data_IF_876931570742
#
_entry.id   IF_876931570742
#
_cell.length_a   1.000
_cell.length_b   1.000
_cell.length_c   1.000
_cell.angle_alpha   90.00
_cell.angle_beta   90.00
_cell.angle_gamma   90.00
#
_symmetry.space_group_name_H-M   'P 1'
#
loop_
_entity.id
_entity.type
_entity.pdbx_description
1 polymer ?
#
# COMPACT_ATOMS: atom_id res chain seq x y z
N UNK A 1 7.41 -10.25 -19.79
CA UNK A 1 7.45 -8.73 -20.34
C UNK A 1 6.25 -8.05 -20.57
N UNK A 2 5.99 -7.09 -19.93
CA UNK A 2 4.97 -5.74 -20.00
C UNK A 2 5.34 -5.67 -21.61
N UNK A 3 4.05 -5.81 -22.59
CA UNK A 3 4.72 -5.56 -23.86
C UNK A 3 3.85 -4.17 -23.84
N UNK A 4 3.97 -2.90 -24.85
CA UNK A 4 3.18 -1.78 -24.97
C UNK A 4 2.18 -1.24 -25.00
N UNK A 5 0.90 -2.48 -24.97
CA UNK A 5 -0.43 -1.94 -24.31
C UNK A 5 -0.35 -2.49 -23.26
N UNK A 6 0.27 -3.45 -22.31
CA UNK A 6 0.09 -3.39 -20.76
C UNK A 6 0.33 -2.02 -20.45
N UNK A 7 1.80 -1.37 -20.38
CA UNK A 7 2.22 0.20 -20.14
C UNK A 7 1.20 1.21 -19.84
N UNK A 8 0.51 1.06 -21.60
CA UNK A 8 -0.42 2.05 -21.55
C UNK A 8 -1.78 1.49 -20.61
N UNK A 9 -2.17 0.55 -20.39
CA UNK A 9 -2.98 0.05 -19.33
C UNK A 9 -2.67 -0.05 -17.96
N UNK A 10 -1.14 0.00 -17.64
CA UNK A 10 -1.15 0.06 -16.10
C UNK A 10 -1.01 1.87 -16.25
N UNK A 11 -0.56 2.85 -16.97
CA UNK A 11 -0.71 4.02 -16.78
C UNK A 11 -2.68 4.34 -16.79
N UNK A 12 -3.51 4.05 -17.31
CA UNK A 12 -4.93 4.31 -17.53
C UNK A 12 -5.35 3.68 -16.51
N UNK A 13 -5.02 2.67 -15.69
CA UNK A 13 -5.25 2.19 -14.44
C UNK A 13 -5.15 2.85 -13.21
N UNK A 14 -3.33 2.95 -13.00
CA UNK A 14 -2.92 4.50 -12.52
C UNK A 14 -3.87 5.63 -12.40
N UNK A 15 -3.96 6.04 -13.40
CA UNK A 15 -4.44 7.16 -13.48
C UNK A 15 -6.14 7.26 -13.01
N UNK A 16 -7.11 6.02 -13.17
CA UNK A 16 -8.41 5.89 -12.79
C UNK A 16 -8.60 5.64 -11.54
N UNK A 17 -7.87 4.75 -10.92
CA UNK A 17 -7.46 4.66 -9.22
C UNK A 17 -7.42 5.60 -9.01
N UNK A 18 -6.69 6.97 -8.83
CA UNK A 18 -6.07 8.03 -8.95
C UNK A 18 -6.63 9.00 -8.66
N UNK A 19 -8.27 8.74 -9.80
CA UNK A 19 -9.17 9.75 -9.70
C UNK A 19 -8.84 11.30 -10.70
N UNK A 20 -7.98 10.84 -11.60
CA UNK A 20 -7.24 11.59 -12.63
C UNK A 20 -6.38 13.51 -11.76
N UNK A 21 -6.24 12.85 -10.61
CA UNK A 21 -5.29 14.07 -10.67
C UNK A 21 -3.51 13.77 -10.54
N UNK A 22 -3.48 12.56 -10.24
CA UNK A 22 -2.40 12.12 -10.94
C UNK A 22 -1.10 13.14 -11.67
N UNK A 23 -0.27 13.21 -11.47
CA UNK A 23 0.88 13.80 -12.39
C UNK A 23 1.36 12.58 -13.23
N UNK A 24 0.46 13.15 -14.82
CA UNK A 24 0.97 11.95 -15.74
C UNK A 24 2.22 11.25 -15.99
N UNK A 25 2.95 12.38 -15.95
CA UNK A 25 4.28 12.46 -16.04
C UNK A 25 5.29 11.61 -15.20
N UNK A 26 5.04 10.99 -13.96
CA UNK A 26 5.41 10.77 -12.66
C UNK A 26 4.98 9.20 -13.22
N UNK A 27 3.23 9.18 -13.43
CA UNK A 27 2.90 7.72 -13.82
C UNK A 27 3.33 6.98 -14.55
N UNK A 28 3.79 7.35 -15.64
CA UNK A 28 4.29 7.42 -16.95
C UNK A 28 5.81 6.47 -16.96
N UNK A 29 6.41 7.42 -15.98
CA UNK A 29 8.02 7.12 -15.84
C UNK A 29 7.71 5.87 -14.84
N UNK A 30 6.70 5.78 -13.84
CA UNK A 30 6.61 4.56 -12.91
C UNK A 30 6.15 3.55 -14.16
N UNK A 31 5.50 3.63 -14.81
CA UNK A 31 4.86 2.56 -15.91
C UNK A 31 5.83 1.60 -16.75
N UNK A 32 6.79 2.98 -17.45
CA UNK A 32 7.55 2.45 -18.22
C UNK A 32 8.89 1.75 -17.54
N UNK A 33 9.09 2.27 -16.54
CA UNK A 33 10.47 1.28 -16.02
C UNK A 33 10.38 0.72 -14.70
N UNK A 34 8.87 -0.06 -14.85
CA UNK A 34 8.72 -1.04 -13.72
C UNK A 34 8.78 -2.39 -13.99
N UNK A 35 9.04 -2.64 -15.43
CA UNK A 35 9.92 -4.22 -16.13
C UNK A 35 10.96 -4.06 -15.33
N UNK A 36 12.24 -3.08 -15.51
CA UNK A 36 13.36 -2.74 -15.94
C UNK A 36 13.30 -3.00 -13.97
N UNK A 37 12.51 -2.23 -13.49
CA UNK A 37 12.54 -2.23 -11.98
C UNK A 37 12.41 -3.89 -11.47
N UNK A 38 11.32 -4.43 -11.67
CA UNK A 38 11.17 -6.08 -11.39
C UNK A 38 12.61 -6.58 -11.60
N UNK A 39 13.54 -6.81 -13.07
CA UNK A 39 14.57 -6.98 -13.49
C UNK A 39 15.58 -6.79 -12.53
N UNK A 40 15.77 -5.77 -11.84
CA UNK A 40 16.47 -5.19 -11.07
C UNK A 40 16.48 -6.27 -9.86
N UNK A 41 15.02 -5.82 -9.33
CA UNK A 41 15.06 -6.97 -7.54
C UNK A 41 15.53 -7.95 -7.98
N UNK A 42 15.42 -8.77 -9.25
CA UNK A 42 15.69 -10.37 -9.63
C UNK A 42 17.28 -10.39 -9.14
N UNK A 43 17.96 -9.53 -10.27
CA UNK A 43 19.46 -9.68 -9.95
C UNK A 43 19.96 -9.19 -9.01
N UNK A 44 19.17 -8.73 -7.55
CA UNK A 44 20.05 -8.27 -6.51
C UNK A 44 19.19 -9.65 -5.12
N UNK A 45 18.70 -10.60 -6.23
CA UNK A 45 18.34 -11.67 -4.96
C UNK A 45 16.79 -11.35 -4.40
N UNK A 46 16.31 -10.83 -5.17
CA UNK A 46 14.70 -10.54 -4.42
C UNK A 46 13.53 -10.61 -5.86
N UNK A 47 13.51 -12.00 -6.31
CA UNK A 47 12.52 -12.39 -7.25
C UNK A 47 10.98 -12.65 -6.72
N UNK A 48 10.47 -11.70 -7.96
CA UNK A 48 8.97 -11.38 -7.56
C UNK A 48 8.26 -12.30 -8.76
N UNK A 49 8.44 -13.56 -8.97
CA UNK A 49 7.86 -14.32 -10.12
C UNK A 49 6.22 -14.50 -10.20
N UNK A 50 5.54 -14.32 -9.03
CA UNK A 50 3.87 -14.90 -9.03
C UNK A 50 3.38 -13.78 -9.70
N UNK A 51 2.27 -13.29 -10.15
CA UNK A 51 1.44 -12.48 -10.57
C UNK A 51 -0.04 -12.28 -10.19
N UNK A 52 -0.38 -11.33 -9.77
CA UNK A 52 -1.71 -11.55 -8.89
C UNK A 52 -2.89 -10.55 -9.42
N UNK A 53 -4.13 -10.58 -8.78
CA UNK A 53 -4.93 -9.29 -9.39
C UNK A 53 -4.74 -8.25 -8.43
N UNK A 54 -5.02 -6.98 -8.59
CA UNK A 54 -5.37 -6.18 -7.27
C UNK A 54 -6.54 -5.57 -7.34
N UNK A 55 -7.07 -4.64 -6.41
CA UNK A 55 -8.43 -4.15 -7.05
C UNK A 55 -8.06 -2.36 -7.68
N UNK A 56 -9.01 -2.43 -8.56
CA UNK A 56 -9.02 -1.23 -9.73
C UNK A 56 -7.98 -1.59 -10.93
N UNK A 57 -7.69 -2.87 -11.13
CA UNK A 57 -6.88 -2.98 -12.11
C UNK A 57 -7.42 -3.73 -13.50
N UNK A 58 -7.35 -3.50 -14.28
CA UNK A 58 -8.06 -4.57 -15.63
C UNK A 58 -7.35 -5.82 -15.89
N UNK A 59 -5.77 -5.43 -15.60
CA UNK A 59 -4.99 -7.07 -15.75
C UNK A 59 -4.65 -7.54 -14.29
N UNK A 60 -3.60 -8.64 -14.50
CA UNK A 60 -2.91 -9.14 -13.30
C UNK A 60 -1.33 -8.30 -13.75
N UNK A 61 -1.16 -7.12 -12.56
CA UNK A 61 0.35 -6.71 -12.71
C UNK A 61 0.61 -7.12 -10.87
N UNK A 62 0.35 -7.42 -10.08
CA UNK A 62 1.15 -7.46 -9.30
C UNK A 62 2.21 -8.47 -8.65
N UNK A 63 2.81 -8.24 -8.69
CA UNK A 63 4.52 -9.25 -8.37
C UNK A 63 4.29 -9.53 -7.23
N UNK A 64 4.33 -10.72 -6.66
CA UNK A 64 4.68 -11.02 -5.70
C UNK A 64 6.04 -12.63 -5.22
N UNK A 65 6.01 -12.57 -3.76
CA UNK A 65 7.10 -13.39 -3.50
C UNK A 65 6.92 -15.08 -3.99
N UNK A 66 7.41 -16.54 -4.35
CA UNK A 66 7.21 -17.45 -5.10
C UNK A 66 6.24 -18.23 -3.62
N UNK A 67 6.89 -17.62 -2.20
CA UNK A 67 6.21 -18.36 -1.14
C UNK A 67 5.12 -17.99 -0.69
N UNK A 68 4.16 -16.79 -1.29
CA UNK A 68 3.63 -16.00 -0.78
C UNK A 68 3.67 -15.47 0.60
N UNK A 69 5.09 -14.90 0.60
CA UNK A 69 5.30 -14.04 1.82
C UNK A 69 4.44 -12.88 1.55
N UNK A 70 4.28 -11.95 2.59
CA UNK A 70 4.03 -10.37 2.55
C UNK A 70 5.61 -9.67 1.35
N UNK A 71 5.52 -8.84 0.56
CA UNK A 71 6.36 -8.70 -0.16
C UNK A 71 7.37 -7.55 0.70
N UNK A 72 6.63 -6.61 0.92
CA UNK A 72 7.48 -5.97 2.14
C UNK A 72 8.17 -6.21 2.86
N UNK A 73 7.91 -7.23 3.73
CA UNK A 73 8.91 -7.87 4.95
C UNK A 73 10.33 -8.33 3.92
N UNK A 74 9.59 -8.99 3.08
CA UNK A 74 10.60 -9.91 1.82
C UNK A 74 11.45 -8.75 1.24
N UNK A 75 11.00 -8.00 0.69
CA UNK A 75 11.85 -6.89 0.20
C UNK A 75 12.79 -5.77 1.33
N UNK A 76 12.64 -6.07 2.31
CA UNK A 76 13.43 -5.02 3.37
C UNK A 76 14.57 -5.90 3.68
N UNK A 77 14.12 -7.28 3.98
CA UNK A 77 15.20 -8.05 4.09
C UNK A 77 16.37 -8.32 3.11
N UNK A 78 15.38 -8.08 1.51
CA UNK A 78 16.58 -8.86 0.76
C UNK A 78 17.85 -7.17 0.63
N UNK A 79 16.67 -6.34 0.44
CA UNK A 79 17.54 -4.81 0.33
C UNK A 79 18.49 -4.49 0.89
N UNK A 80 17.90 -4.97 2.36
CA UNK A 80 19.08 -4.73 3.69
C UNK A 80 20.41 -5.55 3.44
N UNK A 81 20.09 -7.02 3.00
CA UNK A 81 21.23 -7.46 2.70
C UNK A 81 22.02 -6.84 1.42
N UNK A 82 21.69 -6.07 0.71
CA UNK A 82 22.28 -5.68 -0.41
C UNK A 82 23.43 -4.42 -0.16
N UNK A 83 22.43 -3.09 0.87
CA UNK A 83 23.38 -2.05 1.71
C UNK A 83 23.87 -2.55 2.44
N UNK A 84 24.02 -3.81 2.77
CA UNK A 84 24.85 -4.27 3.80
C UNK A 84 26.35 -4.90 2.81
N UNK A 85 26.27 -5.49 1.73
CA UNK A 85 27.21 -6.38 0.78
C UNK A 85 27.84 -5.14 0.15
N UNK A 86 27.01 -3.88 0.05
CA UNK A 86 27.63 -2.75 -0.52
C UNK A 86 28.26 -1.80 0.04
N UNK A 87 28.49 -2.03 1.27
CA UNK A 87 29.12 -1.38 2.79
C UNK A 87 28.09 -0.22 2.36
N UNK A 88 26.71 0.01 2.68
CA UNK A 88 26.19 1.18 3.11
C UNK A 88 26.05 1.20 4.74
N UNK A 89 26.90 2.40 5.11
CA UNK A 89 26.99 2.60 6.46
C UNK A 89 25.08 2.71 6.90
N UNK A 90 24.62 2.33 8.12
CA UNK A 90 23.33 2.16 8.49
C UNK A 90 23.13 2.33 10.19
N UNK A 91 22.47 3.93 10.04
CA UNK A 91 22.59 4.71 11.50
C UNK A 91 21.34 4.23 11.89
N UNK A 92 21.03 2.96 12.69
CA UNK A 92 19.66 3.20 13.53
C UNK A 92 19.61 4.08 14.85
N UNK A 93 18.30 4.15 15.01
CA UNK A 93 18.06 4.75 16.16
C UNK A 93 18.57 6.29 16.09
N UNK A 94 18.44 6.63 14.52
CA UNK A 94 19.23 8.07 15.04
C UNK A 94 18.15 8.71 13.76
N UNK A 95 17.56 9.74 14.20
CA UNK A 95 16.50 10.73 13.78
C UNK A 95 17.18 11.50 13.16
N UNK A 96 17.03 12.40 12.13
CA UNK A 96 17.19 13.18 11.15
C UNK A 96 16.24 13.95 11.55
N UNK A 97 17.32 15.45 11.73
CA UNK A 97 16.02 16.67 12.64
C UNK A 97 16.14 18.13 11.83
N UNK A 98 17.32 17.50 10.96
CA UNK A 98 16.86 19.11 9.84
C UNK A 98 18.06 18.83 8.49
N UNK A 99 17.90 19.32 7.80
CA UNK A 99 18.46 19.55 6.62
C UNK A 99 19.27 20.29 5.91
N UNK A 100 20.06 20.31 6.44
CA UNK A 100 21.57 21.40 6.26
C UNK A 100 21.69 22.03 4.43
N UNK A 101 21.31 23.51 4.29
CA UNK A 101 21.70 24.36 2.91
C UNK A 101 22.98 25.26 2.92
N UNK A 102 23.20 25.07 1.84
CA UNK A 102 24.36 25.80 1.69
C UNK A 102 24.10 26.89 0.51
N UNK A 103 23.76 27.92 0.08
CA UNK A 103 23.27 28.82 -1.24
C UNK A 103 22.47 28.31 -1.94
N UNK A 104 21.06 27.95 -1.01
CA UNK A 104 19.97 27.13 -1.76
C UNK A 104 20.27 25.61 -2.06
N UNK A 105 21.43 24.83 -2.03
CA UNK A 105 22.03 23.46 -2.19
C UNK A 105 21.41 22.73 -1.23
N UNK A 106 21.02 21.32 -0.84
CA UNK A 106 21.32 20.64 -0.16
C UNK A 106 22.52 20.39 0.19
N UNK A 107 23.40 20.33 1.60
CA UNK A 107 24.48 19.67 2.04
C UNK A 107 25.09 18.50 2.99
N UNK A 108 23.57 18.46 3.36
CA UNK A 108 23.46 17.43 4.73
C UNK A 108 22.57 17.38 5.53
N UNK A 109 22.57 16.46 6.42
CA UNK A 109 21.55 16.90 7.38
C UNK A 109 22.08 16.91 8.95
N UNK A 110 21.81 17.64 9.72
CA UNK A 110 21.64 16.81 11.45
C UNK A 110 20.54 16.06 11.40
N UNK A 111 21.49 15.02 12.69
CA UNK A 111 20.84 13.72 13.23
C UNK A 111 21.31 13.76 14.69
N UNK A 112 20.16 13.34 15.31
CA UNK A 112 20.32 12.61 16.76
C UNK A 112 20.30 11.27 17.18
N UNK A 113 20.97 11.03 18.26
CA UNK A 113 20.89 9.65 18.52
C UNK A 113 20.84 9.80 20.12
N UNK A 114 20.36 8.57 21.27
CA UNK A 114 20.36 8.73 22.40
C UNK A 114 21.53 9.64 23.14
N UNK A 115 22.58 9.24 22.41
CA UNK A 115 23.86 9.75 23.03
C UNK A 115 24.36 10.26 22.33
N UNK A 116 24.22 10.85 21.01
CA UNK A 116 25.26 11.97 20.08
C UNK A 116 23.98 12.72 19.28
N UNK A 117 24.14 14.05 19.10
CA UNK A 117 24.31 14.55 18.17
C UNK A 117 25.03 14.59 16.58
N UNK A 118 24.41 14.73 15.97
CA UNK A 118 25.55 14.81 14.75
C UNK A 118 25.22 15.40 13.52
N UNK A 119 26.13 16.01 12.96
CA UNK A 119 25.92 16.70 11.31
C UNK A 119 26.63 15.97 10.92
N UNK A 120 26.07 15.96 9.38
CA UNK A 120 26.58 14.88 8.66
C UNK A 120 26.53 15.91 7.09
N UNK A 121 27.71 15.92 6.85
CA UNK A 121 28.19 16.81 5.05
C UNK A 121 28.24 15.89 4.30
N UNK A 122 27.28 15.83 3.35
CA UNK A 122 27.12 15.11 2.17
C UNK A 122 26.84 16.08 0.68
N UNK A 123 27.27 15.91 0.02
CA UNK A 123 26.75 16.41 -1.53
C UNK A 123 25.38 16.16 -1.97
N UNK A 124 25.14 15.22 -1.73
CA UNK A 124 23.18 15.19 -2.32
C UNK A 124 22.35 14.50 -0.97
N UNK A 125 21.35 14.60 -0.70
CA UNK A 125 20.36 14.13 0.19
C UNK A 125 19.13 13.31 -0.69
N UNK A 126 19.21 11.99 -0.32
CA UNK A 126 17.49 11.53 -1.22
C UNK A 126 16.59 11.38 0.66
N UNK A 127 15.87 11.90 0.56
CA UNK A 127 14.49 11.39 1.58
C UNK A 127 13.60 10.47 1.09
N UNK A 128 13.55 9.03 1.56
CA UNK A 128 13.17 8.44 2.00
C UNK A 128 11.96 7.59 3.24
N UNK A 129 11.92 8.85 4.13
CA UNK A 129 11.11 8.81 5.35
C UNK A 129 9.94 8.00 5.21
N UNK A 130 9.15 8.30 3.79
CA UNK A 130 7.98 7.26 4.28
C UNK A 130 6.66 8.26 4.34
N UNK A 131 5.40 8.37 4.70
CA UNK A 131 4.45 8.73 4.17
C UNK A 131 4.01 9.66 5.78
N UNK A 132 3.03 10.10 6.20
CA UNK A 132 2.63 10.82 7.75
C UNK A 132 1.54 9.97 8.20
N UNK A 133 1.09 8.79 7.79
CA UNK A 133 0.19 7.82 7.96
C UNK A 133 -0.14 7.31 9.50
N UNK A 134 0.87 7.70 10.62
CA UNK A 134 1.26 8.08 11.92
C UNK A 134 0.83 9.00 12.39
N UNK A 135 0.97 9.80 11.49
CA UNK A 135 0.78 11.44 12.30
C UNK A 135 -0.57 12.01 12.23
N UNK A 136 -1.46 11.91 13.62
CA UNK A 136 -3.12 11.41 13.54
C UNK A 136 -3.39 13.22 13.56
N UNK A 137 -2.62 14.42 14.47
CA UNK A 137 -2.41 15.72 14.13
C UNK A 137 -2.09 16.20 12.63
N UNK A 138 -1.60 16.16 11.99
CA UNK A 138 -1.24 16.57 10.86
C UNK A 138 -2.60 15.82 10.25
N UNK A 139 -2.88 14.69 10.06
CA UNK A 139 -4.16 14.06 9.23
C UNK A 139 -5.32 14.41 9.70
N UNK A 140 -6.03 14.90 10.74
CA UNK A 140 -6.93 15.87 11.84
C UNK A 140 -6.93 16.81 10.67
N UNK A 141 -5.92 17.86 10.40
CA UNK A 141 -5.96 19.19 9.81
C UNK A 141 -6.63 18.78 9.02
N UNK A 142 -6.20 18.21 7.84
CA UNK A 142 -6.72 17.92 6.47
C UNK A 142 -8.08 17.15 6.87
N UNK A 143 -8.18 16.22 7.31
CA UNK A 143 -9.58 15.29 7.58
C UNK A 143 -9.93 14.80 9.30
N UNK A 144 -10.47 16.03 9.70
CA UNK A 144 -11.04 15.61 11.62
C UNK A 144 -11.42 14.50 11.92
N UNK A 145 -11.95 14.05 10.96
CA UNK A 145 -12.60 12.05 11.24
C UNK A 145 -11.39 11.34 11.17
N UNK A 146 -10.53 11.57 10.84
CA UNK A 146 -9.11 10.42 11.22
C UNK A 146 -8.48 11.13 12.42
N UNK A 147 -8.83 11.66 13.04
CA UNK A 147 -8.02 11.80 14.83
C UNK A 147 -8.22 10.75 15.12
N UNK A 148 -8.94 9.57 15.43
CA UNK A 148 -9.29 8.82 16.05
C UNK A 148 -9.19 7.00 15.24
N UNK A 149 -8.89 7.34 13.71
CA UNK A 149 -8.85 6.28 13.68
C UNK A 149 -7.34 5.47 13.62
N UNK A 150 -7.93 4.16 12.89
CA UNK A 150 -6.87 2.82 13.19
C UNK A 150 -6.20 2.96 12.20
N UNK A 151 -4.88 3.06 12.18
CA UNK A 151 -3.40 3.07 11.42
C UNK A 151 -3.06 1.97 11.19
N UNK A 152 -2.59 1.29 9.87
CA UNK A 152 -1.88 0.05 9.40
C UNK A 152 0.10 0.55 9.24
N UNK A 153 0.20 1.63 9.84
CA UNK A 153 1.47 2.37 9.48
C UNK A 153 2.35 1.93 10.94
N UNK A 154 3.68 1.71 10.55
CA UNK A 154 4.24 1.68 11.91
C UNK A 154 4.41 3.46 12.54
N UNK A 155 4.78 3.60 14.03
CA UNK A 155 4.93 4.80 14.85
C UNK A 155 5.65 5.74 14.03
N UNK A 156 6.73 5.16 13.36
CA UNK A 156 7.38 6.38 13.13
C UNK A 156 7.33 6.77 11.40
N UNK A 157 5.90 6.64 11.26
CA UNK A 157 5.45 7.21 9.27
C UNK A 157 4.65 8.35 10.12
N UNK A 158 5.74 10.01 10.45
CA UNK A 158 5.16 10.66 11.14
C UNK A 158 5.47 12.36 10.09
N UNK A 159 5.78 12.24 8.54
CA UNK A 159 6.35 12.36 7.87
C UNK A 159 6.98 13.68 7.87
N UNK A 160 8.03 12.99 8.74
CA UNK A 160 9.37 13.89 9.36
C UNK A 160 10.15 15.04 8.25
N UNK A 161 10.72 13.64 7.46
CA UNK A 161 11.13 13.54 5.65
C UNK A 161 10.30 15.02 4.83
N UNK A 162 9.10 15.03 4.90
CA UNK A 162 8.32 16.03 4.38
C UNK A 162 8.32 17.32 4.83
N UNK A 163 8.20 17.52 6.66
CA UNK A 163 8.22 18.67 7.24
C UNK A 163 9.51 19.10 6.96
N UNK A 164 11.10 18.73 7.25
CA UNK A 164 11.98 18.81 7.21
C UNK A 164 12.32 20.00 5.62
N UNK A 165 12.02 19.20 4.77
CA UNK A 165 12.08 19.63 3.22
C UNK A 165 11.56 21.30 2.69
N UNK A 166 10.00 20.76 3.58
CA UNK A 166 9.30 21.98 3.74
C UNK A 166 9.86 23.63 4.33
N UNK A 167 10.44 23.03 5.40
CA UNK A 167 11.34 23.83 5.97
C UNK A 167 12.20 24.68 5.56
N UNK A 168 13.05 24.19 4.54
CA UNK A 168 13.57 24.84 3.49
C UNK A 168 13.48 25.31 2.13
N UNK A 169 11.61 25.05 2.22
CA UNK A 169 11.44 25.77 1.00
C UNK A 169 10.68 25.04 -0.30
N UNK A 170 10.68 23.44 0.48
CA UNK A 170 10.35 22.26 -0.56
C UNK A 170 8.68 22.69 -0.38
N UNK A 171 8.13 22.31 -1.92
CA UNK A 171 6.71 22.38 -2.72
C UNK A 171 6.04 21.19 -1.92
N UNK A 172 5.07 20.94 -1.79
CA UNK A 172 3.86 19.64 -1.39
C UNK A 172 2.95 19.19 -2.54
N UNK A 173 2.55 18.23 -3.09
CA UNK A 173 1.00 18.07 -3.49
C UNK A 173 0.30 16.88 -2.98
N UNK A 174 -1.05 17.04 -2.68
CA UNK A 174 -2.42 15.88 -2.47
C UNK A 174 -1.96 15.69 -0.94
N UNK A 175 -1.97 16.71 0.27
CA UNK A 175 -1.67 15.98 1.04
C UNK A 175 -2.57 15.52 1.91
N UNK A 176 -3.92 16.37 1.63
CA UNK A 176 -4.95 15.55 1.94
C UNK A 176 -5.78 15.01 1.53
N UNK A 177 -4.85 13.86 0.42
CA UNK A 177 -4.98 12.57 -0.21
C UNK A 177 -4.63 11.58 0.83
N UNK A 178 -5.42 10.91 1.70
CA UNK A 178 -5.34 9.61 2.82
C UNK A 178 -6.11 8.54 2.43
N UNK A 179 -5.13 7.62 2.01
CA UNK A 179 -6.50 5.88 1.74
C UNK A 179 -6.56 5.80 3.14
N UNK A 180 -7.65 4.90 3.22
CA UNK A 180 -8.05 4.02 3.93
C UNK A 180 -7.79 2.83 3.46
N UNK A 181 -7.50 1.69 4.35
CA UNK A 181 -7.80 0.24 3.36
C UNK A 181 -8.66 -0.26 4.16
N UNK A 182 -9.77 -1.19 3.16
CA UNK A 182 -10.85 -1.57 4.12
C UNK A 182 -10.80 -2.79 4.65
N UNK A 183 -9.60 -3.51 4.86
CA UNK A 183 -9.66 -5.00 5.53
C UNK A 183 -8.70 -4.75 7.00
N UNK A 184 -8.71 -3.94 8.05
CA UNK A 184 -7.70 -3.25 8.69
C UNK A 184 -8.43 -4.18 10.26
N UNK A 185 -7.93 -4.93 10.39
CA UNK A 185 -8.01 -5.34 12.33
C UNK A 185 -7.76 -4.14 13.07
N UNK A 186 -8.87 -3.67 13.84
CA UNK A 186 -9.05 -2.50 14.57
C UNK A 186 -8.37 -2.94 15.68
N UNK A 187 -8.33 -4.37 16.58
CA UNK A 187 -7.57 -3.43 17.77
C UNK A 187 -6.14 -3.35 17.42
N UNK A 188 -5.35 -4.00 16.62
CA UNK A 188 -3.79 -3.46 16.62
C UNK A 188 -3.75 -3.11 15.31
N UNK A 189 -4.33 -2.57 14.26
CA UNK A 189 -3.80 -1.97 13.41
C UNK A 189 -3.49 -2.82 12.31
N UNK A 190 -3.53 -4.00 12.55
CA UNK A 190 -2.96 -5.32 11.62
C UNK A 190 -3.65 -5.08 10.03
N UNK A 191 -2.63 -4.76 8.78
CA UNK A 191 -3.58 -5.12 7.54
C UNK A 191 -3.99 -6.34 7.30
N UNK A 192 -5.13 -6.72 6.82
CA UNK A 192 -5.45 -8.12 6.49
C UNK A 192 -5.56 -7.80 5.05
N UNK A 193 -4.20 -8.59 4.45
CA UNK A 193 -3.88 -8.44 2.88
C UNK A 193 -5.20 -8.79 1.84
N UNK A 194 -5.06 -7.84 1.17
CA UNK A 194 -5.79 -7.86 -0.01
C UNK A 194 -5.79 -9.12 -0.81
N UNK A 195 -4.26 -9.39 -0.95
CA UNK A 195 -4.28 -11.37 -1.79
C UNK A 195 -5.47 -11.97 -1.12
N UNK A 196 -5.86 -12.12 0.14
CA UNK A 196 -7.09 -12.63 0.44
C UNK A 196 -8.40 -12.98 -0.49
N UNK A 197 -8.79 -11.12 -0.76
CA UNK A 197 -9.76 -10.71 -1.45
C UNK A 197 -9.50 -11.32 -3.22
N UNK A 198 -8.36 -10.82 -3.82
CA UNK A 198 -7.71 -11.61 -5.28
C UNK A 198 -7.67 -12.77 -4.86
N UNK A 199 -7.63 -13.63 -4.19
CA UNK A 199 -8.01 -15.40 -3.98
C UNK A 199 -9.02 -15.89 -4.11
N UNK A 200 -10.09 -14.84 -3.74
CA UNK A 200 -11.45 -15.52 -4.01
C UNK A 200 -12.43 -14.87 -2.75
N UNK A 201 -11.61 -14.64 -1.60
CA UNK A 201 -12.17 -13.95 -0.29
C UNK A 201 -13.36 -12.91 -0.52
N UNK A 202 -14.41 -12.71 -0.31
CA UNK A 202 -15.44 -11.74 -0.04
C UNK A 202 -15.54 -10.90 1.46
N UNK A 203 -16.66 -9.87 1.30
CA UNK A 203 -16.52 -9.12 1.86
C UNK A 203 -18.04 -9.01 2.35
N UNK A 204 -18.67 -9.66 4.19
CA UNK A 204 -20.27 -9.53 3.95
C UNK A 204 -20.34 -8.81 5.42
N UNK A 205 -21.23 -8.52 5.69
CA UNK A 205 -21.77 -7.12 6.69
C UNK A 205 -22.26 -7.92 7.70
N UNK A 206 -23.08 -7.26 8.48
CA UNK A 206 -23.42 -7.71 9.89
C UNK A 206 -24.59 -8.21 9.81
N UNK A 207 -25.19 -7.77 8.17
CA UNK A 207 -26.89 -8.64 7.84
C UNK A 207 -26.21 -10.00 7.42
N UNK A 208 -25.19 -10.47 7.11
CA UNK A 208 -24.98 -11.73 6.65
C UNK A 208 -24.52 -11.53 5.00
N UNK A 209 -24.54 -10.23 4.16
CA UNK A 209 -24.64 -10.05 2.73
C UNK A 209 -23.82 -9.25 2.09
N UNK A 210 -23.30 -9.73 0.98
CA UNK A 210 -22.17 -8.74 0.43
C UNK A 210 -22.59 -6.72 0.28
N UNK A 211 -22.40 -6.77 -0.22
CA UNK A 211 -22.46 -5.27 -0.33
C UNK A 211 -21.96 -4.11 -1.03
N UNK A 212 -20.89 -4.91 -1.85
CA UNK A 212 -20.09 -4.11 -2.80
C UNK A 212 -19.29 -5.13 -4.07
N UNK A 213 -18.72 -4.31 -4.69
CA UNK A 213 -17.58 -5.33 -5.27
C UNK A 213 -16.41 -5.83 -4.68
N UNK A 214 -16.02 -6.67 -4.36
CA UNK A 214 -15.16 -6.90 -2.81
C UNK A 214 -13.62 -6.47 -3.33
N UNK A 215 -13.62 -6.74 -5.00
CA UNK A 215 -12.26 -5.58 -5.43
C UNK A 215 -12.44 -4.97 -6.38
N UNK A 216 -13.05 -3.77 -5.90
CA UNK A 216 -13.12 -2.76 -6.51
C UNK A 216 -12.19 -1.82 -5.52
N UNK A 217 -11.50 -0.58 -6.39
CA UNK A 217 -10.47 0.01 -5.36
C UNK A 217 -10.93 0.41 -3.94
N UNK A 218 -9.16 0.73 -2.87
CA UNK A 218 -9.27 0.90 -2.01
C UNK A 218 -10.72 1.54 -0.98
N UNK A 219 -10.40 2.68 -1.82
CA UNK A 219 -11.66 3.57 -1.99
C UNK A 219 -13.26 3.83 -1.73
N UNK A 220 -13.37 3.04 -2.99
CA UNK A 220 -14.76 2.60 -3.09
C UNK A 220 -15.47 1.69 -1.92
N UNK A 221 -14.35 0.26 -1.90
CA UNK A 221 -14.69 -0.36 -0.49
C UNK A 221 -14.77 0.02 0.54
N UNK A 222 -13.65 0.86 0.58
CA UNK A 222 -13.93 1.63 2.36
C UNK A 222 -15.20 2.86 2.15
N UNK A 223 -15.44 3.06 1.62
CA UNK A 223 -16.83 3.81 1.56
C UNK A 223 -17.95 3.27 1.43
N UNK A 224 -18.03 1.89 0.81
CA UNK A 224 -19.13 0.67 0.80
C UNK A 224 -19.58 0.62 2.41
N UNK A 225 -18.18 0.17 3.01
CA UNK A 225 -18.22 -0.25 3.98
C UNK A 225 -18.51 0.64 5.72
N UNK A 226 -18.12 1.31 4.85
CA UNK A 226 -18.58 2.85 6.12
C UNK A 226 -19.72 2.57 6.39
N UNK A 227 -20.42 2.40 5.12
CA UNK A 227 -21.91 2.65 5.21
C UNK A 227 -23.04 1.29 5.74
N UNK A 228 -22.35 0.02 5.86
CA UNK A 228 -22.69 -0.78 6.54
C UNK A 228 -23.08 -0.73 8.51
N UNK A 229 -24.13 -1.29 8.44
CA UNK A 229 -24.51 -1.03 9.65
C UNK A 229 -23.36 -1.49 10.80
N UNK A 230 -23.10 -0.33 11.69
CA UNK A 230 -21.73 -0.54 12.41
C UNK A 230 -20.56 0.13 11.63
N UNK A 231 -20.38 0.08 10.68
CA UNK A 231 -18.96 0.43 9.80
C UNK A 231 -17.85 -0.60 9.89
N UNK A 232 -18.36 -1.84 9.74
CA UNK A 232 -17.22 -3.20 9.44
C UNK A 232 -17.94 -4.07 9.06
N UNK A 233 -17.30 -4.90 8.22
CA UNK A 233 -17.64 -6.15 7.81
C UNK A 233 -16.42 -7.10 8.48
N UNK A 234 -16.79 -8.41 7.91
CA UNK A 234 -16.22 -9.91 8.05
C UNK A 234 -15.62 -10.59 6.45
N UNK A 235 -14.08 -10.32 6.55
CA UNK A 235 -13.28 -11.11 5.20
C UNK A 235 -13.60 -12.48 5.46
N UNK A 236 -14.09 -13.40 4.56
CA UNK A 236 -14.22 -14.52 4.57
C UNK A 236 -13.37 -15.71 3.48
N UNK A 237 -13.18 -16.39 3.94
CA UNK A 237 -11.78 -17.11 3.66
C UNK A 237 -12.01 -18.24 3.30
N UNK A 238 -11.72 -19.41 2.61
CA UNK A 238 -11.81 -20.88 2.91
C UNK A 238 -9.99 -21.59 3.04
N UNK A 239 -10.40 -22.75 3.37
CA UNK A 239 -9.10 -23.46 3.48
C UNK A 239 -8.21 -23.44 2.34
N UNK A 240 -8.35 -23.39 1.45
CA UNK A 240 -7.54 -23.13 0.19
C UNK A 240 -6.88 -22.02 0.18
N UNK A 241 -7.45 -20.71 0.55
CA UNK A 241 -6.46 -19.86 0.79
C UNK A 241 -5.57 -19.77 1.67
N UNK A 242 -5.99 -20.13 2.57
CA UNK A 242 -4.98 -20.73 3.60
C UNK A 242 -3.83 -21.79 2.75
N UNK A 243 -4.20 -22.44 2.85
CA UNK A 243 -2.82 -23.27 1.87
C UNK A 243 -2.16 -22.49 1.02
N UNK A 244 -2.31 -21.88 0.51
CA UNK A 244 -1.79 -20.67 -0.46
C UNK A 244 -1.27 -19.34 -0.01
N UNK A 245 -1.54 -19.12 0.93
CA UNK A 245 -1.63 -17.65 2.07
C UNK A 245 -0.90 -18.07 3.41
N UNK A 246 0.49 -18.02 3.31
CA UNK A 246 1.73 -17.81 4.38
C UNK A 246 0.65 -16.72 5.59
N UNK A 247 0.16 -15.42 4.94
CA UNK A 247 -0.46 -14.49 5.70
C UNK A 247 -1.84 -15.18 6.73
N UNK A 248 -2.68 -16.07 5.99
CA UNK A 248 -3.76 -16.47 6.47
C UNK A 248 -3.24 -17.15 7.83
N UNK A 249 -2.16 -17.96 7.57
CA UNK A 249 -1.92 -18.70 8.72
C UNK A 249 -1.21 -18.27 9.69
N UNK A 250 -1.12 -16.74 9.29
CA UNK A 250 -0.20 -15.98 10.41
C UNK A 250 -1.62 -15.50 11.40
N UNK A 251 -2.54 -14.70 10.80
CA UNK A 251 -4.14 -15.06 11.07
C UNK A 251 -4.53 -15.64 12.00
N UNK A 252 -4.54 -16.81 11.40
CA UNK A 252 -5.51 -18.32 12.26
C UNK A 252 -3.90 -18.04 13.81
N UNK A 253 -2.66 -18.48 13.49
CA UNK A 253 -1.56 -18.80 14.39
C UNK A 253 -1.74 -17.06 15.83
N UNK A 254 -2.36 -15.88 15.18
CA UNK A 254 -2.67 -14.71 16.17
C UNK A 254 -3.98 -14.99 16.92
N UNK A 255 -4.99 -16.14 16.54
CA UNK A 255 -6.42 -15.84 17.04
C UNK A 255 -6.90 -14.78 16.42
N UNK A 256 -6.69 -14.36 15.25
CA UNK A 256 -7.68 -13.28 14.19
C UNK A 256 -8.85 -13.75 13.93
N UNK A 257 -9.01 -14.83 14.01
CA UNK A 257 -10.44 -15.51 13.08
C UNK A 257 -11.00 -16.32 13.58
N UNK A 258 -12.18 -16.19 13.37
CA UNK A 258 -13.21 -17.30 13.86
C UNK A 258 -13.34 -18.15 12.94
N UNK A 259 -13.93 -20.46 12.79
CA UNK A 259 -13.38 -20.52 11.94
C UNK A 259 -14.46 -21.80 12.30
N UNK A 260 -15.24 -22.51 11.22
CA UNK A 260 -16.51 -23.70 11.53
C UNK A 260 -16.17 -24.39 10.17
N UNK A 261 -16.69 -25.27 10.39
CA UNK A 261 -17.22 -26.67 9.24
C UNK A 261 -17.38 -26.04 7.95
N UNK A 262 -18.76 -25.47 8.27
CA UNK A 262 -19.70 -25.06 7.63
C UNK A 262 -20.32 -23.94 7.52
N UNK A 263 -21.09 -23.38 6.51
CA UNK A 263 -21.58 -22.01 6.73
C UNK A 263 -22.35 -21.27 8.10
N UNK A 264 -23.33 -21.95 8.15
CA UNK A 264 -24.05 -21.62 9.13
C UNK A 264 -23.41 -21.63 10.48
N UNK A 265 -22.45 -22.32 11.10
CA UNK A 265 -21.96 -22.55 12.25
C UNK A 265 -20.72 -21.06 12.34
N UNK A 266 -20.04 -21.13 11.31
CA UNK A 266 -19.15 -19.88 10.59
C UNK A 266 -20.18 -18.80 11.01
N UNK A 267 -21.31 -18.67 10.76
CA UNK A 267 -22.05 -17.17 10.90
C UNK A 267 -22.67 -17.06 12.55
N UNK A 268 -22.69 -18.28 12.82
CA UNK A 268 -22.95 -17.70 14.44
C UNK A 268 -21.77 -18.03 15.27
N UNK A 269 -20.34 -18.37 14.55
CA UNK A 269 -19.22 -17.80 15.32
C UNK A 269 -18.35 -16.80 15.30
N UNK A 270 -19.17 -15.79 13.65
CA UNK A 270 -19.41 -14.25 13.10
C UNK A 270 -19.94 -13.42 14.32
N UNK A 271 -20.70 -14.64 15.41
CA UNK A 271 -21.87 -14.18 16.09
C UNK A 271 -23.42 -13.29 15.55
N UNK A 272 -23.66 -13.57 14.00
CA UNK A 272 -24.54 -13.28 13.39
C UNK A 272 -25.80 -14.17 14.00
N UNK A 273 -26.58 -13.49 14.15
CA UNK A 273 -27.95 -13.92 14.59
C UNK A 273 -29.14 -13.97 14.01
N UNK A 274 -30.16 -14.74 13.96
CA UNK A 274 -31.48 -14.56 13.30
C UNK A 274 -31.31 -14.52 12.13
N UNK A 275 -32.02 -14.01 11.25
CA UNK A 275 -32.01 -13.88 9.81
C UNK A 275 -30.60 -14.08 9.25
N UNK A 276 -29.67 -12.94 10.11
CA UNK A 276 -28.23 -12.91 9.23
C UNK A 276 -27.72 -14.07 9.03
N UNK A 277 -28.29 -15.30 9.92
CA UNK A 277 -27.39 -16.11 9.50
C UNK A 277 -27.82 -16.77 7.96
N UNK A 278 -28.94 -16.95 7.81
CA UNK A 278 -29.73 -18.13 6.52
C UNK A 278 -28.98 -16.67 5.56
N UNK A 279 -29.34 -15.47 5.56
CA UNK A 279 -28.66 -14.44 4.65
C UNK A 279 -26.87 -14.70 4.23
N UNK A 280 -26.43 -15.29 5.04
CA UNK A 280 -25.09 -15.67 5.04
C UNK A 280 -24.66 -16.61 4.54
N UNK A 281 -25.25 -18.43 4.42
CA UNK A 281 -25.28 -19.24 3.58
C UNK A 281 -26.01 -18.89 2.42
N UNK A 282 -26.73 -18.16 2.34
CA UNK A 282 -27.51 -17.86 0.60
C UNK A 282 -26.32 -16.69 -0.42
N UNK A 283 -25.67 -16.15 0.82
CA UNK A 283 -24.57 -15.16 0.30
C UNK A 283 -23.12 -16.22 -0.30
N UNK A 284 -23.17 -17.15 0.51
CA UNK A 284 -21.77 -17.93 0.17
C UNK A 284 -22.47 -19.39 -1.04
N UNK A 285 -23.62 -19.37 -1.21
CA UNK A 285 -24.23 -20.06 -1.88
C UNK A 285 -24.09 -19.31 -3.41
N UNK A 286 -24.24 -18.10 -3.22
CA UNK A 286 -24.85 -16.96 -4.25
C UNK A 286 -23.34 -17.11 -4.92
N UNK A 287 -22.58 -16.44 -3.75
CA UNK A 287 -20.96 -16.02 -4.64
C UNK A 287 -20.20 -17.52 -5.46
N UNK A 288 -20.54 -18.88 -4.80
CA UNK A 288 -19.83 -19.95 -5.11
C UNK A 288 -20.37 -20.18 -7.02
N UNK A 289 -21.73 -19.85 -6.88
CA UNK A 289 -22.35 -19.77 -8.07
C UNK A 289 -21.86 -19.05 -8.82
N UNK A 290 -21.84 -17.56 -8.94
CA UNK A 290 -21.45 -16.67 -9.59
C UNK A 290 -19.94 -16.69 -9.96
N UNK A 291 -19.13 -17.86 -9.19
CA UNK A 291 -18.17 -18.27 -9.80
C UNK A 291 -17.91 -19.27 -10.49
N UNK A 292 -18.98 -20.27 -10.27
CA UNK A 292 -19.04 -21.27 -11.20
C UNK A 292 -19.74 -20.86 -12.67
N UNK A 293 -19.91 -20.06 -12.52
CA UNK A 293 -20.75 -18.75 -13.48
C UNK A 293 -19.87 -17.99 -14.56
N UNK A 294 -19.05 -17.68 -13.37
CA UNK A 294 -18.14 -16.85 -14.03
C UNK A 294 -18.23 -15.30 -14.25
N UNK A 295 -19.20 -15.34 -13.44
CA UNK A 295 -19.93 -13.85 -13.60
C UNK A 295 -20.63 -13.60 -12.09
N UNK A 296 -20.46 -12.28 -11.55
CA UNK A 296 -20.84 -11.68 -10.54
C UNK A 296 -22.16 -10.78 -10.85
N UNK A 297 -23.37 -11.33 -11.04
CA UNK A 297 -24.16 -10.06 -11.42
C UNK A 297 -25.03 -9.43 -9.73
N UNK A 298 -24.08 -9.23 -8.94
CA UNK A 298 -24.92 -8.95 -8.08
C UNK A 298 -23.70 -7.37 -8.14
N UNK A 299 -22.40 -7.34 -7.84
CA UNK A 299 -21.53 -6.39 -7.98
C UNK A 299 -20.25 -5.98 -8.86
N UNK A 300 -20.74 -6.82 -10.06
CA UNK A 300 -19.88 -6.79 -11.25
C UNK A 300 -18.21 -7.60 -10.89
N UNK A 301 -17.95 -8.01 -9.84
CA UNK A 301 -16.39 -8.21 -9.44
C UNK A 301 -16.29 -8.88 -11.07
N UNK A 302 -14.81 -8.97 -11.70
CA UNK A 302 -14.25 -9.61 -12.79
C UNK A 302 -13.11 -10.19 -12.27
N UNK A 303 -12.31 -9.78 -11.52
CA UNK A 303 -11.27 -10.42 -10.98
C UNK A 303 -11.52 -11.65 -9.68
N UNK A 304 -10.23 -12.25 -9.77
CA UNK A 304 -10.18 -13.03 -8.45
C UNK A 304 -11.50 -13.72 -8.15
N UNK A 305 -11.89 -14.68 -9.32
CA UNK A 305 -12.81 -15.59 -8.95
C UNK A 305 -12.63 -16.80 -9.94
N UNK A 306 -11.37 -16.94 -9.64
CA UNK A 306 -10.49 -18.16 -10.56
C UNK A 306 -10.65 -19.36 -9.39
N UNK A 307 -11.66 -19.00 -8.19
CA UNK A 307 -11.86 -20.39 -7.19
C UNK A 307 -13.26 -19.99 -6.63
N UNK A 308 -13.91 -20.81 -5.82
CA UNK A 308 -14.84 -20.75 -5.13
C UNK A 308 -14.73 -20.97 -4.27
N UNK A 309 -15.41 -20.65 -2.47
CA UNK A 309 -15.42 -20.71 -1.30
C UNK A 309 -15.98 -21.87 -0.73
N UNK A 310 -15.29 -23.08 -1.20
CA UNK A 310 -16.14 -24.26 -1.07
C UNK A 310 -15.21 -25.32 -0.34
N UNK A 311 -14.38 -25.17 0.55
CA UNK A 311 -13.05 -26.11 1.13
C UNK A 311 -13.47 -25.77 2.28
N UNK A 312 -13.78 -26.86 3.00
CA UNK A 312 -14.03 -26.07 4.54
C UNK A 312 -12.14 -26.66 4.98
N UNK A 313 -12.05 -26.45 6.44
CA UNK A 313 -12.73 -24.99 7.39
C UNK A 313 -12.87 -23.80 6.52
N UNK A 314 -13.88 -23.25 6.88
CA UNK A 314 -14.17 -22.08 6.48
C UNK A 314 -13.73 -20.67 7.63
N UNK A 315 -13.34 -19.39 7.16
CA UNK A 315 -12.63 -18.33 7.93
C UNK A 315 -13.00 -17.04 7.45
N UNK A 316 -13.49 -16.33 9.52
CA UNK A 316 -13.67 -15.00 8.94
C UNK A 316 -12.95 -13.94 10.14
N UNK A 317 -12.72 -13.08 9.44
CA UNK A 317 -11.89 -11.91 10.63
C UNK A 317 -12.92 -10.57 10.22
N UNK A 318 -13.36 -10.26 11.21
CA UNK A 318 -13.82 -8.51 11.84
C UNK A 318 -12.62 -7.63 11.37
N UNK A 319 -13.23 -7.01 10.26
CA UNK A 319 -12.38 -5.84 10.14
C UNK A 319 -12.95 -4.46 9.75
N UNK A 320 -12.73 -3.43 9.73
CA UNK A 320 -13.00 -2.04 9.26
C UNK A 320 -11.75 -1.21 8.44
N UNK A 321 -11.92 -0.24 7.94
CA UNK A 321 -11.38 0.91 7.46
C UNK A 321 -10.46 1.36 7.89
N UNK A 322 -9.47 1.35 8.13
CA UNK A 322 -8.04 2.26 8.35
C UNK A 322 -7.10 2.98 7.44
N UNK A 323 -6.26 3.63 8.15
CA UNK A 323 -5.36 4.65 7.48
C UNK A 323 -4.60 3.74 6.82
N UNK A 324 -4.01 3.59 5.59
CA UNK A 324 -3.19 3.05 4.98
C UNK A 324 -1.86 3.36 4.24
N UNK A 325 -2.32 4.43 3.65
CA UNK A 325 -1.12 5.37 3.11
C UNK A 325 -1.64 6.76 2.50
N UNK A 326 -0.88 7.30 2.68
CA UNK A 326 -0.57 8.54 2.37
C UNK A 326 0.04 9.18 0.64
N UNK A 327 -0.85 9.78 0.04
CA UNK A 327 -0.74 10.07 -1.73
C UNK A 327 -0.35 11.35 -1.31
N UNK A 328 0.05 11.89 -0.60
CA UNK A 328 0.17 13.21 -0.69
C UNK A 328 1.87 13.41 -0.30
N UNK A 329 2.65 14.26 -0.34
CA UNK A 329 4.11 14.51 0.13
C UNK A 329 4.51 15.67 -1.03
N UNK A 330 6.19 15.66 -0.93
CA UNK A 330 7.08 16.73 -1.48
C UNK A 330 6.69 16.31 -2.88
N UNK A 331 6.98 17.45 -3.62
CA UNK A 331 6.51 17.88 -5.24
C UNK A 331 7.45 17.21 -5.72
N UNK A 332 8.07 16.34 -6.65
CA UNK A 332 9.07 15.88 -7.50
C UNK A 332 8.69 16.03 -8.95
N UNK A 333 10.34 16.13 -9.37
CA UNK A 333 9.78 15.94 -10.80
C UNK A 333 10.26 14.47 -11.71
N UNK A 334 10.69 14.36 -12.58
CA UNK A 334 10.67 12.92 -13.67
C UNK A 334 12.29 12.48 -12.96
N UNK A 335 12.81 13.16 -12.92
CA UNK A 335 14.52 12.51 -12.13
C UNK A 335 14.38 12.19 -10.73
N UNK A 336 13.43 12.74 -9.77
CA UNK A 336 13.33 12.49 -8.61
C UNK A 336 13.62 13.77 -7.63
N UNK A 337 13.95 14.55 -8.42
CA UNK A 337 14.62 16.02 -7.98
C UNK A 337 13.20 16.88 -6.44
N UNK A 338 13.43 17.24 -5.62
CA UNK A 338 12.58 17.81 -4.64
C UNK A 338 12.43 19.12 -5.39
N UNK A 339 11.37 20.40 -5.42
CA UNK A 339 10.67 21.10 -5.90
C UNK A 339 10.50 22.30 -5.12
N UNK A 340 11.00 23.29 -5.46
CA UNK A 340 10.38 24.61 -4.31
C UNK A 340 8.95 25.12 -5.01
N UNK A 341 8.41 25.67 -4.21
CA UNK A 341 7.10 26.59 -4.49
C UNK A 341 7.16 27.45 -5.63
N UNK A 342 8.35 27.64 -6.53
CA UNK A 342 8.44 28.43 -7.78
C UNK A 342 8.70 27.23 -8.79
N UNK A 343 8.42 25.66 -8.85
CA UNK A 343 8.89 24.77 -9.64
C UNK A 343 10.28 24.57 -10.12
N UNK A 344 11.02 24.61 -9.10
CA UNK A 344 12.72 24.74 -9.87
C UNK A 344 12.65 23.65 -8.48
N UNK A 345 14.25 22.92 -8.92
CA UNK A 345 14.66 21.92 -8.36
C UNK A 345 15.47 22.46 -7.04
N UNK A 346 15.58 21.73 -6.30
CA UNK A 346 16.31 22.43 -5.18
C UNK A 346 17.83 21.36 -5.26
N UNK A 347 18.74 22.28 -5.23
CA UNK A 347 20.01 21.42 -6.04
C UNK A 347 20.48 20.53 -4.57
N UNK A 348 20.84 19.32 -5.33
CA UNK A 348 21.51 18.30 -4.56
C UNK A 348 20.18 17.71 -3.29
N UNK A 349 19.48 17.96 -3.47
CA UNK A 349 18.00 17.42 -2.97
C UNK A 349 16.81 16.39 -3.63
N UNK A 350 16.91 15.07 -2.98
CA UNK A 350 15.85 13.97 -4.09
C UNK A 350 15.28 13.53 -3.28
N UNK A 351 13.73 12.88 -2.85
CA UNK A 351 12.87 12.28 -2.60
C UNK A 351 12.42 11.37 -3.13
N UNK A 352 11.77 9.86 -2.87
CA UNK A 352 11.22 8.74 -3.33
C UNK A 352 10.44 7.88 -2.60
N UNK A 353 9.30 7.30 -3.11
CA UNK A 353 8.23 6.89 -2.39
C UNK A 353 7.51 7.21 -1.84
N UNK A 354 6.70 7.09 -0.80
CA UNK A 354 6.00 7.39 -0.38
C UNK A 354 5.95 8.89 0.37
N UNK A 355 7.11 9.23 0.83
CA UNK A 355 7.53 10.96 0.90
C UNK A 355 7.10 11.86 0.03
N UNK A 356 6.93 11.11 -1.05
CA UNK A 356 6.73 11.76 -2.55
C UNK A 356 5.09 12.52 -3.06
N UNK A 357 4.13 12.75 -3.29
CA UNK A 357 2.94 13.24 -3.59
C UNK A 357 2.89 13.31 -5.13
N UNK A 358 1.90 12.98 -5.98
CA UNK A 358 1.50 13.06 -7.62
C UNK A 358 1.19 12.37 -8.39
N UNK A 359 2.20 11.00 -7.70
CA UNK A 359 2.61 9.66 -8.23
C UNK A 359 1.26 9.36 -8.05
N UNK A 360 0.52 9.01 -6.95
CA UNK A 360 -0.87 8.23 -6.94
C UNK A 360 -2.13 8.67 -6.71
N UNK A 361 -2.22 10.19 -7.23
CA UNK A 361 -3.50 11.12 -7.04
C UNK A 361 -4.32 11.18 -5.61
N UNK A 362 -5.48 10.76 -6.10
CA UNK A 362 -6.77 10.92 -4.62
C UNK A 362 -6.26 9.14 -4.23
N UNK A 363 -6.32 8.10 -4.67
CA UNK A 363 -6.37 6.83 -3.96
C UNK A 363 -5.09 6.25 -5.09
N UNK A 364 -4.32 5.24 -4.60
CA UNK A 364 -3.48 4.16 -4.31
C UNK A 364 -3.96 2.96 -4.78
N UNK A 365 -3.35 2.29 -6.32
CA UNK A 365 -3.38 0.91 -6.44
C UNK A 365 -2.86 -0.49 -5.53
N UNK A 366 -3.17 -0.95 -5.51
CA UNK A 366 -2.50 -1.87 -4.73
C UNK A 366 -1.65 -2.59 -5.46
N UNK A 367 -0.04 -2.61 -5.25
CA UNK A 367 1.51 -3.26 -5.62
C UNK A 367 1.90 -1.39 -5.92
N UNK A 368 0.91 -0.87 -6.31
CA UNK A 368 1.92 0.59 -6.77
C UNK A 368 2.67 0.86 -5.93
N UNK A 369 2.50 1.34 -4.98
CA UNK A 369 3.65 1.83 -3.49
C UNK A 369 5.00 0.61 -3.95
N UNK A 370 4.98 -0.07 -4.35
CA UNK A 370 6.40 -1.23 -4.56
C UNK A 370 7.13 -0.54 -5.88
N UNK A 371 6.77 -0.90 -6.37
CA UNK A 371 6.89 -0.14 -8.21
C UNK A 371 7.08 1.11 -8.12
N UNK A 372 6.26 2.36 -7.13
CA UNK A 372 6.93 3.82 -6.61
C UNK A 372 7.94 3.51 -6.35
N UNK A 373 8.71 3.07 -5.12
CA UNK A 373 9.75 3.44 -4.49
C UNK A 373 10.72 2.30 -5.35
N UNK A 374 10.47 1.63 -6.24
CA UNK A 374 11.63 0.86 -6.50
C UNK A 374 11.96 1.97 -7.78
N UNK A 375 10.76 2.05 -8.28
CA UNK A 375 11.49 2.88 -9.68
C UNK A 375 12.09 4.35 -9.43
N UNK A 376 11.44 5.14 -8.94
CA UNK A 376 11.70 6.37 -8.46
C UNK A 376 12.81 6.30 -7.37
N UNK A 377 13.37 5.36 -6.47
CA UNK A 377 14.17 4.91 -5.19
C UNK A 377 15.47 4.81 -6.42
N UNK A 378 15.51 3.93 -7.52
CA UNK A 378 16.80 3.90 -8.42
C UNK A 378 17.11 5.10 -9.19
N UNK A 379 15.87 6.02 -9.41
CA UNK A 379 16.05 7.32 -10.39
C UNK A 379 16.93 8.13 -9.37
N UNK A 380 15.97 8.90 -8.25
CA UNK A 380 16.88 9.42 -7.16
C UNK A 380 18.78 8.85 -6.63
N UNK A 381 18.50 7.40 -6.38
CA UNK A 381 19.94 7.40 -6.43
C UNK A 381 20.82 7.04 -7.52
N UNK A 382 20.62 7.11 -8.82
CA UNK A 382 21.67 7.42 -9.75
C UNK A 382 21.47 8.64 -9.73
N UNK A 383 20.70 10.35 -9.76
CA UNK A 383 20.63 11.48 -9.74
C UNK A 383 21.67 11.89 -9.38
N UNK A 384 21.34 11.64 -7.96
CA UNK A 384 21.98 12.02 -6.46
C UNK A 384 23.76 12.05 -6.48
N UNK A 385 23.72 10.34 -7.00
CA UNK A 385 25.04 9.85 -7.29
C UNK A 385 25.91 10.83 -8.58
N UNK A 386 25.34 11.16 -9.86
CA UNK A 386 25.77 11.87 -10.58
C UNK A 386 25.67 13.34 -10.22
N UNK A 387 25.10 13.25 -9.15
CA UNK A 387 24.82 14.91 -8.71
C UNK A 387 26.41 15.56 -8.31
N UNK A 388 26.96 14.27 -7.26
CA UNK A 388 27.69 13.98 -6.10
C UNK A 388 28.96 13.85 -6.89
N UNK A 389 29.08 13.51 -7.97
CA UNK A 389 30.65 13.33 -8.30
C UNK A 389 30.60 14.75 -9.31
N UNK A 390 30.25 15.79 -9.50
CA UNK A 390 30.42 17.22 -10.35
C UNK A 390 30.87 17.85 -8.93
#
# INVERSE_FOLDING_TARGET
GITDSGVDEFIEDTMNGGHQINDRSLVTVMAEESSDAVDWLDSIGAPLPKVAATGGTTHKYLHEPEDGSAVGSYLVEKLNAQAEKLGVQIMLNTEATEILTENGAAVGIKAKSKEHDYTIHAKSVIIAAGGFGANFDLMASFNPALANAVTTNHAGATGDGILMAEAIGADTVDMDQIQLHPTVYQETGLLVSESVRSMGGILVNAEGKRFCNDLATRDAVSNAELEQPGAYAYIIFDQRIVDDLKSCQKYIKNGLTVSADNYEDLAKAMGLEGDAIQNFVDTMDTWNAAVAAGEDKEFGRSNGMDADLSTAPYYAIKIAPGIHHTMGGLKINTDAEVLDTQGNAIPGLYAAGETTGGVHGGNRIGGNAVCDFVVFGRIAGNNASAYAAN
#
